data_IF_070870363864
#
_entry.id   IF_070870363864
#
_cell.length_a   1.000
_cell.length_b   1.000
_cell.length_c   1.000
_cell.angle_alpha   90.00
_cell.angle_beta   90.00
_cell.angle_gamma   90.00
#
_symmetry.space_group_name_H-M   'P 1'
#
loop_
_entity.id
_entity.type
_entity.pdbx_description
1 polymer ?
#
# COMPACT_ATOMS: atom_id res chain seq x y z
N UNK A 1 -13.03 -7.87 30.87
CA UNK A 1 -13.28 -7.23 30.03
C UNK A 1 -12.44 -6.89 28.64
N UNK A 2 -13.18 -7.77 27.69
CA UNK A 2 -12.38 -7.87 26.18
C UNK A 2 -12.22 -6.90 25.99
N UNK A 3 -11.08 -5.72 25.94
CA UNK A 3 -11.49 -4.61 24.56
C UNK A 3 -11.52 -5.05 23.41
N UNK A 4 -12.28 -4.85 23.01
CA UNK A 4 -12.33 -4.83 21.45
C UNK A 4 -11.40 -5.09 20.22
N UNK A 5 -11.77 -5.77 19.61
CA UNK A 5 -10.45 -6.09 18.59
C UNK A 5 -10.26 -5.16 17.26
N UNK A 6 -11.81 -4.50 17.09
CA UNK A 6 -11.69 -3.13 16.29
C UNK A 6 -11.36 -2.02 16.61
N UNK A 7 -11.07 -1.87 18.23
CA UNK A 7 -10.20 -0.75 18.62
C UNK A 7 -8.99 0.07 18.37
N UNK A 8 -8.23 -0.97 17.49
CA UNK A 8 -6.63 -1.33 17.21
C UNK A 8 -7.21 -0.57 15.69
N UNK A 9 -8.02 -0.94 14.92
CA UNK A 9 -8.37 -0.30 13.18
C UNK A 9 -8.34 1.15 13.34
N UNK A 10 -8.92 2.15 14.35
CA UNK A 10 -9.23 3.19 14.53
C UNK A 10 -8.11 3.88 15.40
N UNK A 11 -6.86 3.66 15.51
CA UNK A 11 -5.74 3.87 16.01
C UNK A 11 -4.83 4.54 15.11
N UNK A 12 -4.22 5.64 15.29
CA UNK A 12 -3.42 6.70 14.31
C UNK A 12 -2.02 5.80 14.73
N UNK A 13 -0.87 6.64 13.50
CA UNK A 13 0.35 6.67 14.10
C UNK A 13 0.94 7.54 14.93
N UNK A 14 0.02 8.69 15.61
CA UNK A 14 0.34 9.73 15.85
C UNK A 14 0.07 9.45 17.60
N UNK A 15 -1.15 8.10 17.81
CA UNK A 15 -1.43 7.85 19.24
C UNK A 15 -0.17 7.07 19.54
N UNK A 16 0.60 6.57 19.00
CA UNK A 16 1.81 5.60 19.30
C UNK A 16 3.36 5.71 18.93
N UNK A 17 3.44 6.59 17.78
CA UNK A 17 4.76 7.43 17.46
C UNK A 17 5.52 8.10 19.10
N UNK A 18 7.06 7.92 18.97
CA UNK A 18 7.46 8.37 20.20
C UNK A 18 7.53 10.01 19.72
N UNK A 19 7.19 10.98 20.33
CA UNK A 19 7.34 12.48 19.85
C UNK A 19 8.72 12.66 19.81
N UNK A 20 9.22 13.77 19.43
CA UNK A 20 10.49 14.73 19.57
C UNK A 20 11.70 13.69 19.38
N UNK A 21 11.90 12.46 18.40
CA UNK A 21 12.74 12.01 17.71
C UNK A 21 14.06 12.46 17.77
N UNK A 22 14.99 11.59 18.18
CA UNK A 22 16.37 12.38 17.62
C UNK A 22 16.91 12.60 16.07
N UNK A 23 16.64 13.80 16.13
CA UNK A 23 16.50 14.70 14.70
C UNK A 23 17.86 15.47 14.54
N UNK A 24 18.98 14.80 13.96
CA UNK A 24 20.23 15.60 13.23
C UNK A 24 20.49 16.02 11.87
N UNK A 25 21.47 17.12 11.62
CA UNK A 25 21.39 17.19 10.46
C UNK A 25 22.42 15.94 9.44
N UNK A 26 22.51 16.10 8.07
CA UNK A 26 23.65 15.24 7.29
C UNK A 26 25.10 15.47 7.10
N UNK A 27 25.43 16.44 7.93
CA UNK A 27 26.94 16.96 8.34
C UNK A 27 27.09 16.45 9.70
N UNK A 28 25.99 15.67 10.28
CA UNK A 28 26.50 16.07 11.90
C UNK A 28 27.45 14.41 11.73
N UNK A 29 28.55 14.86 12.89
CA UNK A 29 29.99 13.33 12.74
C UNK A 29 29.10 12.52 13.53
N UNK A 30 29.43 11.24 13.06
CA UNK A 30 28.90 9.90 13.32
C UNK A 30 29.07 10.07 15.06
N UNK A 31 30.29 10.24 15.21
CA UNK A 31 30.72 10.11 17.16
C UNK A 31 29.35 11.38 17.75
N UNK A 32 29.03 12.19 17.11
CA UNK A 32 28.42 13.29 17.68
C UNK A 32 26.94 12.25 17.87
N UNK A 33 26.27 11.60 17.09
CA UNK A 33 25.21 11.08 16.95
C UNK A 33 24.80 10.04 17.28
N UNK A 34 26.22 9.29 17.66
CA UNK A 34 26.23 7.73 18.46
C UNK A 34 26.37 8.39 20.12
N UNK A 35 27.03 9.71 20.60
CA UNK A 35 26.64 10.40 21.93
C UNK A 35 25.63 10.92 22.32
N UNK A 36 24.89 11.33 21.42
CA UNK A 36 23.55 11.35 21.33
C UNK A 36 22.57 10.19 21.39
N UNK A 37 22.52 9.70 20.66
CA UNK A 37 21.61 8.07 20.69
C UNK A 37 21.33 7.56 22.26
N UNK A 38 23.52 7.70 22.99
CA UNK A 38 23.14 7.03 23.88
C UNK A 38 22.67 7.88 25.34
N UNK A 39 22.85 9.11 25.22
CA UNK A 39 22.41 9.90 26.21
C UNK A 39 20.96 10.40 26.10
N UNK A 40 19.95 9.67 24.77
CA UNK A 40 18.94 9.86 24.87
C UNK A 40 17.96 8.67 24.51
N UNK A 41 18.85 7.78 24.78
CA UNK A 41 18.46 6.04 24.59
C UNK A 41 17.57 6.15 23.64
N UNK A 42 17.86 6.10 22.74
CA UNK A 42 16.90 6.18 21.59
C UNK A 42 18.13 5.33 20.63
N UNK A 43 17.25 4.40 20.03
CA UNK A 43 17.46 3.20 19.04
C UNK A 43 17.62 3.68 17.42
N UNK A 44 17.65 4.85 17.19
CA UNK A 44 17.68 5.65 16.11
C UNK A 44 17.66 7.04 16.14
N UNK A 45 18.19 7.72 14.57
CA UNK A 45 18.28 8.87 14.75
C UNK A 45 18.04 9.28 13.13
N UNK A 46 16.98 10.24 13.10
CA UNK A 46 16.76 10.62 11.54
C UNK A 46 17.27 11.68 11.08
N UNK A 47 17.97 11.57 10.02
CA UNK A 47 18.44 12.77 9.23
C UNK A 47 17.55 13.30 8.70
N UNK A 48 17.37 14.85 9.08
CA UNK A 48 16.49 15.71 8.23
C UNK A 48 17.46 16.89 7.48
N UNK A 49 17.00 17.26 6.69
CA UNK A 49 16.96 18.63 5.78
C UNK A 49 16.99 19.89 6.75
N UNK A 50 17.27 20.70 5.78
CA UNK A 50 16.80 22.20 6.47
C UNK A 50 15.35 22.82 6.81
N UNK A 51 14.14 21.63 6.06
CA UNK A 51 13.20 22.08 6.23
C UNK A 51 12.52 20.84 7.35
N UNK A 52 13.42 20.62 7.57
CA UNK A 52 12.73 18.97 8.84
C UNK A 52 12.23 18.00 8.30
N UNK A 53 12.66 17.70 6.98
CA UNK A 53 12.27 16.60 6.25
C UNK A 53 13.09 15.55 6.36
N UNK A 54 12.79 14.04 6.88
CA UNK A 54 13.52 13.14 6.55
C UNK A 54 13.98 12.81 5.20
N UNK A 55 15.65 13.03 5.54
CA UNK A 55 16.58 12.35 4.35
C UNK A 55 16.93 10.91 4.50
N UNK A 56 17.16 10.18 5.28
CA UNK A 56 17.90 9.18 5.84
C UNK A 56 17.75 8.55 7.31
N UNK A 57 17.94 7.59 7.67
CA UNK A 57 18.00 7.28 9.18
C UNK A 57 18.82 6.28 9.20
N UNK A 58 19.42 6.15 10.92
CA UNK A 58 20.74 5.49 11.01
C UNK A 58 20.37 4.80 12.80
N UNK A 59 20.54 3.59 12.63
CA UNK A 59 19.78 2.67 13.82
C UNK A 59 21.17 2.02 15.01
N UNK A 60 20.96 1.11 15.96
CA UNK A 60 21.83 0.81 16.43
C UNK A 60 22.72 -0.81 15.58
N UNK A 61 21.82 -0.82 14.65
CA UNK A 61 22.30 -1.96 13.60
C UNK A 61 22.88 -1.39 12.96
N UNK A 62 22.98 -0.21 12.43
CA UNK A 62 23.86 0.43 11.42
C UNK A 62 25.03 1.38 12.18
N UNK A 63 24.96 1.43 13.20
CA UNK A 63 26.13 1.98 14.09
C UNK A 63 27.02 1.12 14.28
N UNK A 64 26.64 -0.28 14.33
CA UNK A 64 27.82 -1.16 14.78
C UNK A 64 28.03 -2.00 13.19
N UNK A 65 27.41 -2.07 12.53
CA UNK A 65 27.93 -2.43 11.15
C UNK A 65 28.65 -1.49 10.15
N UNK A 66 28.16 -0.61 10.47
CA UNK A 66 28.79 0.17 9.55
C UNK A 66 29.69 1.22 9.79
N UNK A 67 29.49 1.74 11.54
CA UNK A 67 30.54 3.17 11.89
C UNK A 67 31.99 2.72 12.75
N UNK A 68 31.52 1.42 13.81
CA UNK A 68 32.47 1.08 14.59
C UNK A 68 33.49 0.05 13.94
N UNK A 69 34.75 0.44 14.29
CA UNK A 69 35.93 -0.26 13.81
C UNK A 69 35.70 0.03 12.04
N UNK A 70 35.31 1.02 11.20
CA UNK A 70 34.83 0.74 9.60
C UNK A 70 34.95 3.18 9.34
N UNK A 71 34.64 3.53 11.06
CA UNK A 71 34.38 5.06 10.12
C UNK A 71 35.10 6.09 11.05
N UNK A 72 35.83 7.02 11.10
CA UNK A 72 36.04 7.71 11.79
C UNK A 72 35.18 8.80 12.23
N UNK A 73 35.38 9.15 14.07
CA UNK A 73 34.08 9.76 14.62
C UNK A 73 33.82 11.41 13.86
N UNK A 74 34.74 11.41 13.03
CA UNK A 74 34.42 12.95 12.38
C UNK A 74 33.82 12.50 10.90
N UNK A 75 33.53 11.18 10.57
CA UNK A 75 33.16 11.41 9.27
C UNK A 75 31.47 11.69 9.64
N UNK A 76 31.25 12.34 8.62
CA UNK A 76 29.37 12.72 8.40
C UNK A 76 28.55 12.12 8.33
N UNK A 77 27.26 11.57 9.07
CA UNK A 77 26.34 10.77 8.73
C UNK A 77 25.85 10.63 7.72
N UNK A 78 25.75 11.19 6.72
CA UNK A 78 25.10 11.00 5.56
C UNK A 78 26.08 10.14 4.64
N UNK A 79 27.51 9.50 5.23
CA UNK A 79 28.00 8.58 4.47
C UNK A 79 27.50 7.45 4.74
N UNK A 80 27.34 6.85 5.88
CA UNK A 80 26.49 5.47 6.62
C UNK A 80 24.92 5.09 7.10
N UNK A 81 24.27 6.89 6.48
CA UNK A 81 22.57 6.86 6.70
C UNK A 81 21.90 5.50 5.62
N UNK A 82 20.73 4.89 6.35
CA UNK A 82 19.71 4.33 5.15
C UNK A 82 19.18 5.40 4.28
N UNK A 83 19.25 5.48 3.13
CA UNK A 83 18.64 6.42 2.28
C UNK A 83 18.02 5.58 1.07
N UNK A 84 16.79 5.69 0.21
CA UNK A 84 15.68 6.55 0.85
C UNK A 84 14.95 6.04 2.02
N UNK A 85 15.00 6.75 3.06
CA UNK A 85 13.84 6.26 4.42
C UNK A 85 12.96 6.05 3.97
N UNK A 86 12.13 5.02 4.63
CA UNK A 86 10.96 5.02 4.76
C UNK A 86 9.57 6.05 5.85
N UNK A 87 9.26 6.04 5.66
CA UNK A 87 8.20 7.66 5.93
C UNK A 87 6.68 7.17 6.04
N UNK A 88 6.12 7.28 7.55
CA UNK A 88 4.69 7.07 7.43
C UNK A 88 4.36 8.92 7.81
N UNK A 89 2.90 8.71 7.62
CA UNK A 89 1.71 10.25 7.85
C UNK A 89 1.49 9.46 9.52
N UNK A 90 1.70 10.71 10.30
CA UNK A 90 0.84 10.89 11.69
C UNK A 90 -0.50 10.83 11.32
N UNK A 91 -1.39 10.68 10.56
CA UNK A 91 -2.58 10.77 10.61
C UNK A 91 -2.91 9.30 9.72
N UNK A 92 -1.96 8.60 9.52
CA UNK A 92 -2.33 7.39 8.61
C UNK A 92 -2.61 6.05 9.58
N UNK A 93 -3.34 4.95 9.47
CA UNK A 93 -3.68 4.55 10.16
C UNK A 93 -2.70 3.33 10.86
N UNK A 94 -2.45 3.02 11.92
CA UNK A 94 -1.21 2.54 12.81
C UNK A 94 -1.00 0.91 12.18
N UNK A 95 -2.07 0.41 12.26
CA UNK A 95 -2.18 -1.36 11.32
C UNK A 95 -1.59 -1.06 9.83
N UNK A 96 -1.72 -0.19 9.14
CA UNK A 96 -1.08 -0.05 8.21
C UNK A 96 0.69 0.26 7.76
N UNK A 97 1.11 1.40 9.03
CA UNK A 97 2.28 1.31 9.61
C UNK A 97 3.02 -0.04 9.89
N UNK A 98 2.34 -0.56 10.80
CA UNK A 98 2.89 -2.01 11.04
C UNK A 98 3.12 -2.88 9.83
N UNK A 99 1.94 -3.15 9.15
CA UNK A 99 1.90 -4.07 7.81
C UNK A 99 3.33 -3.43 7.15
N UNK A 100 3.55 -2.41 6.68
CA UNK A 100 4.52 -2.07 5.59
C UNK A 100 5.96 -2.02 6.37
N UNK A 101 6.11 -1.99 8.02
CA UNK A 101 7.61 -2.02 8.70
C UNK A 101 7.59 -3.46 8.26
N UNK A 102 7.18 -4.22 8.88
CA UNK A 102 7.30 -6.07 8.63
C UNK A 102 7.27 -6.76 7.24
N UNK A 103 6.60 -5.75 5.96
CA UNK A 103 6.98 -6.43 4.67
C UNK A 103 8.25 -5.58 4.33
N UNK A 104 8.76 -4.72 4.84
CA UNK A 104 10.14 -4.01 4.64
C UNK A 104 11.33 -4.54 5.48
N UNK A 105 10.87 -5.51 6.40
CA UNK A 105 11.42 -5.58 7.47
C UNK A 105 12.04 -4.57 8.21
N UNK A 106 11.15 -3.76 9.00
CA UNK A 106 11.85 -2.51 9.13
C UNK A 106 11.46 -2.20 10.65
N UNK A 107 12.22 -2.06 11.72
CA UNK A 107 12.15 -1.55 13.28
C UNK A 107 11.53 0.02 13.53
N UNK A 108 11.76 0.58 12.59
CA UNK A 108 12.02 1.80 12.88
C UNK A 108 11.53 2.58 11.19
N UNK A 109 10.39 3.79 11.73
CA UNK A 109 10.10 4.35 10.55
C UNK A 109 9.63 6.40 11.13
N UNK A 110 9.97 6.47 10.86
CA UNK A 110 9.82 8.34 10.57
C UNK A 110 8.84 8.78 10.65
N UNK A 111 7.50 9.06 11.51
CA UNK A 111 6.15 9.87 11.00
C UNK A 111 6.56 11.09 10.94
N UNK A 112 5.68 11.73 9.73
CA UNK A 112 5.87 13.04 9.04
C UNK A 112 4.54 13.55 9.32
N UNK A 113 4.44 14.90 9.35
CA UNK A 113 2.88 15.88 9.06
C UNK A 113 2.58 15.82 7.78
N UNK A 114 1.91 16.89 7.21
CA UNK A 114 1.25 16.84 6.00
C UNK A 114 2.59 17.83 4.92
N UNK A 115 2.87 18.22 5.54
CA UNK A 115 4.09 19.27 4.51
C UNK A 115 5.46 18.25 4.75
N UNK A 116 5.45 16.67 4.90
CA UNK A 116 6.87 16.17 5.17
C UNK A 116 7.38 16.25 6.33
N UNK A 117 7.49 16.71 7.40
CA UNK A 117 8.10 17.56 7.89
C UNK A 117 7.86 16.01 9.51
N UNK A 118 9.06 15.61 9.86
CA UNK A 118 9.44 14.66 11.02
C UNK A 118 8.43 15.52 12.37
N UNK A 119 7.76 14.55 12.78
CA UNK A 119 6.89 14.68 14.10
C UNK A 119 6.95 13.83 15.10
N UNK A 120 7.49 12.64 14.44
CA UNK A 120 7.58 11.47 15.72
C UNK A 120 8.22 10.08 14.80
N UNK A 121 8.65 9.15 15.69
CA UNK A 121 8.91 7.67 14.91
C UNK A 121 8.30 6.59 16.09
N UNK A 122 8.08 5.85 14.88
CA UNK A 122 7.11 4.72 15.00
C UNK A 122 8.64 3.50 15.12
N UNK A 123 8.10 2.86 16.62
CA UNK A 123 8.81 2.13 16.59
C UNK A 123 8.05 0.35 16.76
N UNK A 124 8.62 -0.45 15.88
CA UNK A 124 7.90 -1.65 15.55
C UNK A 124 7.27 -2.30 16.47
N UNK A 125 8.40 -2.57 17.58
CA UNK A 125 7.98 -3.35 19.19
C UNK A 125 7.23 -2.60 19.68
N UNK A 126 7.20 -1.65 19.86
CA UNK A 126 6.61 -0.58 21.02
C UNK A 126 4.80 -0.55 20.62
N UNK A 127 4.10 -0.15 18.68
CA UNK A 127 3.12 -0.62 18.09
C UNK A 127 2.51 -2.18 18.33
N UNK A 128 3.65 -3.07 18.60
CA UNK A 128 2.70 -4.12 19.20
C UNK A 128 2.60 -4.87 20.50
N UNK A 129 3.52 -4.33 21.66
CA UNK A 129 3.09 -4.44 22.83
C UNK A 129 2.08 -3.91 23.12
N UNK A 130 1.46 -3.34 22.93
CA UNK A 130 0.34 -2.40 23.20
C UNK A 130 -1.22 -2.83 22.81
N UNK A 131 -1.18 -4.23 22.07
CA UNK A 131 -2.51 -5.05 22.29
C UNK A 131 -2.75 -5.75 20.81
N UNK A 132 -1.34 -6.19 20.78
CA UNK A 132 -1.82 -6.73 18.82
C UNK A 132 -1.92 -8.20 19.37
N UNK A 133 -2.40 -9.14 19.74
CA UNK A 133 -1.96 -10.59 19.60
C UNK A 133 -2.92 -11.13 18.83
N UNK A 134 -4.33 -11.00 18.68
CA UNK A 134 -5.11 -11.37 17.84
C UNK A 134 -5.21 -10.29 16.55
N UNK A 135 -4.91 -9.51 16.16
CA UNK A 135 -4.99 -8.53 15.53
C UNK A 135 -3.13 -8.58 14.21
N UNK A 136 -2.59 -9.38 15.30
CA UNK A 136 -0.79 -9.44 14.66
C UNK A 136 -1.23 -11.04 14.10
N UNK A 137 -1.94 -11.80 14.48
CA UNK A 137 -2.26 -13.25 13.42
C UNK A 137 -3.29 -12.56 12.04
N UNK A 138 -4.13 -11.77 12.32
CA UNK A 138 -4.96 -10.65 11.34
C UNK A 138 -3.64 -9.78 10.19
N UNK A 139 -2.85 -9.24 10.89
CA UNK A 139 -1.61 -8.66 9.57
C UNK A 139 -0.91 -9.46 9.19
N UNK A 140 -0.22 -10.36 10.04
CA UNK A 140 0.23 -11.94 9.32
C UNK A 140 0.05 -12.37 8.54
N UNK A 141 -1.64 -13.27 8.64
CA UNK A 141 -2.22 -13.68 7.38
C UNK A 141 -2.36 -12.74 6.13
N UNK A 142 -3.06 -11.18 6.44
CA UNK A 142 -2.59 -10.33 5.38
C UNK A 142 -1.18 -9.75 4.52
N UNK A 143 -0.19 -10.28 5.18
CA UNK A 143 0.66 -9.63 4.91
C UNK A 143 1.59 -10.97 4.27
N UNK A 144 1.26 -12.51 4.70
CA UNK A 144 1.80 -13.21 4.51
C UNK A 144 0.91 -14.34 3.60
N UNK A 145 -0.21 -14.27 3.75
CA UNK A 145 -1.17 -15.49 2.60
C UNK A 145 -0.68 -14.99 1.33
N UNK A 146 -0.30 -15.71 0.61
CA UNK A 146 0.35 -16.10 -0.95
C UNK A 146 -0.53 -17.14 -1.69
N UNK A 147 -1.62 -17.90 -0.44
CA UNK A 147 -2.47 -18.57 -1.05
C UNK A 147 -4.03 -18.17 -1.24
N UNK A 148 -4.55 -18.31 -2.91
CA UNK A 148 -6.25 -17.60 -2.90
C UNK A 148 -6.90 -18.69 -1.87
N UNK A 149 -7.01 -19.38 -1.66
CA UNK A 149 -7.48 -20.21 0.09
C UNK A 149 -7.73 -19.03 1.17
N UNK A 150 -6.28 -18.48 1.58
CA UNK A 150 -6.09 -17.66 2.30
C UNK A 150 -6.37 -16.20 1.87
N UNK A 151 -6.19 -15.83 0.95
CA UNK A 151 -6.87 -14.57 0.78
C UNK A 151 -8.20 -14.14 0.79
N UNK A 152 -9.21 -15.83 0.47
CA UNK A 152 -10.46 -15.94 0.52
C UNK A 152 -11.18 -15.90 2.21
N UNK A 153 -10.28 -16.72 3.12
CA UNK A 153 -10.59 -16.26 4.09
C UNK A 153 -10.21 -15.18 5.00
N UNK A 154 -9.19 -13.70 4.48
CA UNK A 154 -9.16 -12.80 4.64
C UNK A 154 -10.13 -11.87 3.85
N UNK A 155 -10.93 -12.41 2.95
CA UNK A 155 -12.41 -11.84 2.45
C UNK A 155 -13.54 -12.00 3.73
N UNK A 156 -13.36 -13.22 4.01
CA UNK A 156 -14.60 -13.54 4.89
C UNK A 156 -14.46 -13.05 5.95
N UNK A 157 -13.53 -12.75 6.76
CA UNK A 157 -12.74 -12.06 8.18
C UNK A 157 -13.59 -10.62 7.98
N UNK A 158 -13.89 -10.22 6.99
CA UNK A 158 -13.92 -8.07 6.79
C UNK A 158 -15.12 -7.94 7.43
N UNK A 159 -16.50 -9.13 7.51
CA UNK A 159 -17.46 -9.33 7.86
C UNK A 159 -17.29 -9.29 9.21
N UNK A 160 -16.70 -10.16 10.63
CA UNK A 160 -16.97 -9.89 11.88
C UNK A 160 -15.91 -8.70 12.21
N UNK A 161 -14.87 -8.60 11.23
CA UNK A 161 -14.41 -7.13 11.38
C UNK A 161 -15.47 -5.56 11.15
N UNK A 162 -15.61 -5.61 9.88
CA UNK A 162 -17.21 -4.82 9.76
C UNK A 162 -18.02 -4.86 11.25
N UNK A 163 -18.34 -5.84 11.72
CA UNK A 163 -19.92 -5.73 12.91
C UNK A 163 -18.76 -5.61 14.15
N UNK A 164 -17.73 -5.94 14.42
CA UNK A 164 -16.85 -5.29 15.25
C UNK A 164 -16.52 -3.34 15.24
N UNK A 165 -16.36 -2.92 13.68
CA UNK A 165 -16.22 -1.61 14.05
C UNK A 165 -17.17 -0.94 14.28
N UNK A 166 -18.18 -1.41 13.72
CA UNK A 166 -19.76 -0.87 13.80
C UNK A 166 -20.40 -0.97 15.56
N UNK A 167 -19.78 -2.03 15.93
CA UNK A 167 -20.56 -2.32 17.61
C UNK A 167 -19.30 -1.07 18.27
N UNK A 168 -18.36 -0.67 17.98
CA UNK A 168 -17.23 0.16 18.41
C UNK A 168 -17.76 1.33 17.96
N UNK A 169 -18.82 1.61 17.51
CA UNK A 169 -19.68 3.52 16.91
C UNK A 169 -18.35 4.12 15.69
N UNK A 170 -17.56 2.99 15.03
CA UNK A 170 -16.75 3.77 14.18
C UNK A 170 -17.64 4.49 13.20
N UNK A 171 -17.25 5.41 12.62
CA UNK A 171 -18.00 6.37 11.32
C UNK A 171 -18.21 5.26 10.05
N UNK A 172 -18.75 4.95 9.42
CA UNK A 172 -18.98 4.41 8.01
C UNK A 172 -18.20 4.76 7.56
N UNK A 173 -17.43 6.04 7.05
CA UNK A 173 -16.46 6.37 5.88
C UNK A 173 -15.79 6.02 6.24
N UNK A 174 -14.85 5.53 7.56
CA UNK A 174 -13.27 4.67 8.20
C UNK A 174 -13.64 3.17 7.97
N UNK A 175 -14.97 2.65 7.89
CA UNK A 175 -14.72 1.27 8.35
C UNK A 175 -14.79 1.04 6.23
N UNK A 176 -15.48 1.84 5.38
CA UNK A 176 -15.20 1.47 4.27
C UNK A 176 -14.05 1.61 3.59
N UNK A 177 -13.15 2.44 4.16
CA UNK A 177 -11.98 2.92 3.50
C UNK A 177 -11.12 1.79 4.17
N UNK A 178 -11.39 1.35 5.29
CA UNK A 178 -10.03 0.01 5.48
C UNK A 178 -10.52 -0.78 5.12
N UNK A 179 -12.17 -1.62 4.61
CA UNK A 179 -12.31 -2.47 3.68
C UNK A 179 -11.98 -2.28 2.52
N UNK A 180 -11.77 -0.93 1.81
CA UNK A 180 -11.43 -0.21 0.49
C UNK A 180 -10.11 -0.61 0.46
N UNK A 181 -9.28 -0.54 1.51
CA UNK A 181 -7.52 -0.78 1.24
C UNK A 181 -7.24 -2.54 1.26
N UNK A 182 -8.14 -3.11 2.51
CA UNK A 182 -7.91 -4.62 2.63
C UNK A 182 -8.04 -5.14 0.99
N UNK A 183 -8.98 -5.18 0.21
CA UNK A 183 -9.40 -5.50 -0.56
C UNK A 183 -8.59 -4.57 -2.09
N UNK A 184 -7.97 -3.59 -2.01
CA UNK A 184 -7.00 -3.47 -2.78
C UNK A 184 -5.78 -4.06 -2.60
N UNK A 185 -5.09 -4.43 -1.62
CA UNK A 185 -4.11 -5.65 -1.30
C UNK A 185 -4.75 -6.88 -1.97
N UNK A 186 -5.67 -7.41 -1.85
CA UNK A 186 -6.01 -8.46 -2.20
C UNK A 186 -5.97 -8.53 -3.78
N UNK A 187 -6.23 -7.29 -4.46
CA UNK A 187 -6.01 -7.11 -5.94
C UNK A 187 -4.67 -7.45 -6.62
N UNK A 188 -3.63 -6.56 -5.69
CA UNK A 188 -2.02 -6.35 -5.74
C UNK A 188 -1.97 -7.79 -6.13
N UNK A 189 -1.72 -8.70 -4.65
CA UNK A 189 -1.34 -10.28 -4.53
C UNK A 189 -1.90 -10.94 -5.62
N UNK A 190 -3.09 -11.09 -6.15
CA UNK A 190 -4.07 -12.06 -7.39
C UNK A 190 -2.75 -11.44 -8.25
N UNK A 191 -3.07 -10.20 -8.77
CA UNK A 191 -2.14 -9.29 -10.12
C UNK A 191 -0.70 -10.06 -9.84
N UNK A 192 -0.07 -10.18 -8.60
CA UNK A 192 1.42 -10.46 -8.69
C UNK A 192 1.62 -12.28 -8.69
N UNK A 193 0.51 -12.89 -8.35
CA UNK A 193 0.35 -14.49 -8.04
C UNK A 193 0.12 -14.92 -9.83
N UNK A 194 -0.84 -14.00 -10.57
CA UNK A 194 -1.31 -14.07 -11.96
C UNK A 194 0.15 -14.00 -12.56
N UNK A 195 0.73 -12.79 -12.46
CA UNK A 195 1.80 -12.26 -13.21
C UNK A 195 3.03 -13.95 -12.66
N UNK A 196 3.24 -14.11 -11.74
CA UNK A 196 4.38 -15.72 -11.56
C UNK A 196 4.13 -16.65 -12.11
N UNK A 197 2.61 -16.96 -12.45
CA UNK A 197 2.19 -18.22 -12.75
C UNK A 197 2.24 -18.15 -14.33
N UNK A 198 1.96 -17.10 -15.07
CA UNK A 198 2.05 -16.80 -16.32
C UNK A 198 3.76 -16.96 -16.71
N UNK A 199 4.28 -16.45 -15.75
CA UNK A 199 6.13 -16.49 -16.30
C UNK A 199 6.20 -18.08 -15.96
N UNK A 200 5.86 -18.80 -14.78
CA UNK A 200 6.29 -19.93 -14.66
C UNK A 200 5.28 -21.11 -15.98
N UNK A 201 4.22 -20.61 -16.61
CA UNK A 201 3.65 -20.86 -17.93
C UNK A 201 4.42 -20.83 -18.86
N UNK A 202 5.82 -20.58 -19.16
CA UNK A 202 6.53 -19.44 -20.11
C UNK A 202 6.42 -18.08 -20.97
N UNK A 203 4.77 -17.83 -20.37
CA UNK A 203 4.19 -16.67 -21.16
C UNK A 203 5.29 -15.11 -20.87
N UNK A 204 6.56 -15.39 -20.04
CA UNK A 204 7.37 -14.47 -19.82
C UNK A 204 6.50 -13.01 -19.21
N UNK A 205 7.21 -12.18 -18.94
CA UNK A 205 7.34 -10.85 -18.27
C UNK A 205 6.04 -10.10 -18.79
N UNK A 206 5.32 -8.67 -18.37
CA UNK A 206 4.40 -7.84 -18.75
C UNK A 206 5.22 -7.33 -20.26
N UNK A 207 4.70 -7.69 -21.52
CA UNK A 207 5.78 -7.20 -22.69
C UNK A 207 5.83 -5.51 -22.48
N UNK A 208 4.92 -4.75 -21.95
CA UNK A 208 5.04 -3.52 -21.73
C UNK A 208 4.51 -2.81 -20.34
N UNK A 209 4.81 -1.71 -19.83
CA UNK A 209 4.38 -1.00 -18.60
C UNK A 209 2.71 -1.16 -18.57
N UNK A 210 2.18 -1.35 -17.55
CA UNK A 210 0.53 -1.25 -17.46
C UNK A 210 -0.01 -0.34 -15.83
N UNK A 211 -0.86 0.05 -16.02
CA UNK A 211 -1.29 0.18 -14.05
C UNK A 211 -2.75 -0.70 -14.17
N UNK A 212 -2.69 -1.58 -13.40
CA UNK A 212 -4.39 -1.93 -12.48
C UNK A 212 -4.86 -0.71 -12.08
N UNK A 213 -6.33 -0.51 -12.26
CA UNK A 213 -6.98 0.40 -12.02
C UNK A 213 -8.52 -0.19 -11.53
N UNK A 214 -8.95 -0.12 -10.29
CA UNK A 214 -10.22 -0.46 -9.63
C UNK A 214 -10.67 1.53 -9.78
N UNK A 215 -12.31 0.68 -10.03
CA UNK A 215 -13.14 2.22 -10.70
C UNK A 215 -14.53 1.92 -9.60
N UNK A 216 -15.52 2.25 -9.59
CA UNK A 216 -16.43 2.82 -8.59
C UNK A 216 -16.39 2.90 -7.63
N UNK A 217 -17.16 2.05 -6.59
CA UNK A 217 -16.93 1.86 -4.80
C UNK A 217 -15.56 1.83 -5.02
N UNK A 218 -14.90 0.71 -5.11
CA UNK A 218 -13.69 0.80 -5.15
C UNK A 218 -12.66 2.07 -5.46
N UNK A 219 -13.07 2.93 -6.52
CA UNK A 219 -11.92 3.82 -6.59
C UNK A 219 -12.43 5.16 -5.50
N UNK A 220 -13.33 5.05 -5.28
CA UNK A 220 -13.91 6.06 -4.28
C UNK A 220 -13.19 5.51 -2.67
N UNK A 221 -12.53 4.75 -2.74
CA UNK A 221 -12.58 4.12 -1.43
C UNK A 221 -13.75 3.97 -0.31
N UNK A 222 -14.90 3.74 -1.18
CA UNK A 222 -16.09 3.42 -0.41
C UNK A 222 -16.58 1.64 -0.72
N UNK A 223 -15.55 0.73 -0.66
CA UNK A 223 -16.39 -0.37 -1.12
C UNK A 223 -17.16 -0.83 0.88
N UNK A 224 -17.87 -1.85 0.56
CA UNK A 224 -18.69 -2.39 1.69
C UNK A 224 -17.90 -4.03 1.48
N UNK A 225 -18.95 -4.77 2.32
CA UNK A 225 -18.45 -5.99 2.28
C UNK A 225 -18.38 -7.03 0.96
N UNK A 226 -19.63 -6.19 0.56
CA UNK A 226 -19.41 -7.67 -1.23
C UNK A 226 -19.61 -6.82 -2.58
N UNK A 227 -18.14 -5.96 -2.78
CA UNK A 227 -18.18 -5.52 -3.93
C UNK A 227 -18.01 -6.09 -5.00
N UNK A 228 -18.00 -6.02 -6.72
CA UNK A 228 -18.29 -6.64 -7.25
C UNK A 228 -16.71 -6.05 -8.28
N UNK A 229 -16.59 -6.89 -9.08
CA UNK A 229 -15.54 -6.50 -9.77
C UNK A 229 -15.07 -5.49 -10.69
N UNK A 230 -15.07 -4.02 -10.25
CA UNK A 230 -14.75 -2.65 -11.40
C UNK A 230 -13.34 -2.60 -11.44
N UNK A 231 -12.57 -3.04 -12.26
CA UNK A 231 -11.69 -2.77 -12.47
C UNK A 231 -11.28 -2.59 -14.33
N UNK A 232 -9.95 -2.19 -14.35
CA UNK A 232 -9.52 -2.03 -15.62
C UNK A 232 -8.01 -1.92 -15.81
N UNK A 233 -7.27 -1.83 -17.08
CA UNK A 233 -5.87 -1.64 -17.44
C UNK A 233 -5.58 -0.48 -17.93
N UNK A 234 -4.78 0.23 -18.04
CA UNK A 234 -4.09 1.43 -18.52
C UNK A 234 -2.53 0.81 -19.16
N UNK A 235 -2.68 0.32 -20.21
CA UNK A 235 -1.33 0.03 -20.76
C UNK A 235 -0.38 1.27 -21.36
N UNK A 236 1.30 1.29 -21.57
CA UNK A 236 1.41 2.01 -22.05
C UNK A 236 1.28 1.89 -23.84
N UNK A 237 1.62 3.05 -24.56
CA UNK A 237 1.61 2.66 -25.74
C UNK A 237 2.43 2.12 -26.62
N UNK A 238 2.36 0.74 -27.92
CA UNK A 238 2.97 0.43 -28.76
C UNK A 238 2.64 0.39 -29.99
N UNK A 239 3.31 -0.44 -30.97
CA UNK A 239 3.28 -0.37 -32.17
C UNK A 239 1.97 -1.06 -32.37
N UNK A 240 1.51 -1.26 -33.43
CA UNK A 240 0.34 -1.58 -34.39
C UNK A 240 0.51 -3.42 -34.21
N UNK A 241 1.78 -3.79 -34.83
CA UNK A 241 2.50 -4.87 -35.08
C UNK A 241 2.59 -5.59 -33.92
N UNK A 242 2.47 -5.10 -32.69
CA UNK A 242 2.37 -5.98 -31.74
C UNK A 242 0.92 -6.09 -31.11
N UNK A 243 0.07 -5.44 -31.60
CA UNK A 243 -1.28 -5.94 -31.02
C UNK A 243 -1.31 -6.99 -30.41
N UNK A 244 -2.04 -8.40 -31.20
CA UNK A 244 -1.96 -9.48 -31.10
C UNK A 244 -1.56 -10.40 -29.99
N UNK A 245 -0.10 -10.14 -29.89
CA UNK A 245 1.26 -10.56 -29.08
C UNK A 245 0.73 -9.49 -27.59
N UNK A 246 0.65 -8.59 -27.43
CA UNK A 246 0.42 -7.72 -26.14
C UNK A 246 -0.62 -7.77 -25.81
N UNK A 247 -1.95 -7.75 -26.70
CA UNK A 247 -3.00 -7.49 -26.24
C UNK A 247 -3.54 -9.06 -25.73
N UNK A 248 -2.90 -10.39 -26.43
CA UNK A 248 -2.93 -11.90 -25.92
C UNK A 248 -2.38 -11.53 -24.28
N UNK A 249 -1.56 -11.57 -24.34
CA UNK A 249 -0.90 -10.90 -22.55
C UNK A 249 -1.83 -10.56 -21.77
N UNK A 250 -2.63 -9.64 -21.97
CA UNK A 250 -3.01 -8.93 -21.16
C UNK A 250 -4.32 -9.31 -21.41
N UNK A 251 -4.95 -10.49 -21.96
CA UNK A 251 -6.48 -10.82 -21.84
C UNK A 251 -6.12 -12.06 -21.13
N UNK A 252 -4.78 -13.05 -20.99
CA UNK A 252 -4.76 -13.91 -19.96
C UNK A 252 -4.74 -13.47 -19.00
N UNK A 253 -4.01 -12.15 -18.61
CA UNK A 253 -3.97 -11.91 -16.91
C UNK A 253 -5.28 -11.09 -16.69
N UNK A 254 -5.88 -10.96 -17.41
CA UNK A 254 -7.50 -10.04 -17.31
C UNK A 254 -8.32 -11.15 -16.52
N UNK A 255 -8.37 -12.50 -17.35
CA UNK A 255 -8.70 -13.99 -17.14
C UNK A 255 -8.11 -14.88 -16.17
N UNK A 256 -7.31 -14.57 -15.52
CA UNK A 256 -6.59 -15.03 -14.15
C UNK A 256 -7.42 -14.45 -12.90
N UNK A 257 -6.91 -13.21 -13.12
CA UNK A 257 -6.78 -12.16 -12.47
C UNK A 257 -8.19 -12.29 -11.85
N UNK A 258 -9.23 -12.33 -12.97
CA UNK A 258 -11.35 -12.47 -13.06
C UNK A 258 -11.73 -13.46 -12.01
N UNK A 259 -11.25 -14.42 -12.89
CA UNK A 259 -11.32 -16.05 -11.59
C UNK A 259 -10.85 -16.11 -10.75
N UNK A 260 -9.80 -15.41 -10.38
CA UNK A 260 -9.06 -16.00 -8.61
C UNK A 260 -9.18 -14.91 -8.37
N UNK A 261 -9.89 -13.79 -8.28
CA UNK A 261 -10.79 -12.93 -7.71
C UNK A 261 -12.51 -13.11 -7.36
N UNK A 262 -12.81 -13.85 -8.36
CA UNK A 262 -14.19 -14.59 -7.70
C UNK A 262 -13.78 -15.65 -6.90
N UNK A 263 -13.06 -15.99 -6.73
CA UNK A 263 -12.50 -17.17 -6.10
C UNK A 263 -12.33 -16.56 -4.64
N UNK A 264 -11.77 -15.74 -4.53
CA UNK A 264 -11.81 -15.47 -2.94
C UNK A 264 -12.99 -14.52 -2.99
N UNK A 265 -14.22 -13.98 -3.67
CA UNK A 265 -15.31 -13.58 -2.81
C UNK A 265 -15.87 -12.26 -3.83
N UNK A 266 -14.93 -12.11 -4.60
CA UNK A 266 -15.46 -10.82 -5.73
C UNK A 266 -16.15 -11.26 -6.90
N UNK A 267 -17.40 -11.31 -6.38
CA UNK A 267 -18.58 -11.65 -7.54
C UNK A 267 -17.93 -10.89 -9.13
N UNK A 268 -18.50 -11.42 -10.15
CA UNK A 268 -18.20 -11.03 -11.53
C UNK A 268 -18.96 -9.72 -12.01
N UNK A 269 -18.41 -8.40 -11.99
CA UNK A 269 -19.66 -7.18 -12.23
C UNK A 269 -20.39 -7.30 -13.66
N UNK A 270 -21.81 -7.24 -13.07
CA UNK A 270 -23.08 -7.33 -14.18
C UNK A 270 -22.73 -6.24 -15.60
N UNK A 271 -22.25 -5.68 -14.94
CA UNK A 271 -22.10 -4.36 -16.10
C UNK A 271 -20.77 -4.85 -17.13
N UNK A 272 -20.24 -5.98 -16.56
CA UNK A 272 -18.99 -6.55 -17.05
C UNK A 272 -17.75 -5.47 -17.39
N UNK A 273 -17.54 -4.40 -15.97
CA UNK A 273 -16.92 -3.27 -16.08
C UNK A 273 -15.31 -4.03 -15.29
N UNK A 274 -14.84 -4.65 -16.18
CA UNK A 274 -13.16 -5.36 -15.80
C UNK A 274 -12.80 -5.58 -17.27
N UNK A 275 -11.48 -5.75 -16.63
CA UNK A 275 -10.04 -5.58 -17.87
C UNK A 275 -10.49 -6.90 -19.27
N UNK A 276 -11.19 -8.29 -18.72
CA UNK A 276 -11.66 -9.02 -19.52
C UNK A 276 -12.61 -8.51 -20.49
N UNK A 277 -13.19 -7.01 -21.06
CA UNK A 277 -13.48 -6.63 -21.33
C UNK A 277 -12.39 -5.82 -22.26
N UNK A 278 -12.84 -5.83 -23.79
CA UNK A 278 -11.72 -4.48 -24.25
C UNK A 278 -12.42 -3.32 -23.90
N UNK A 279 -13.35 -2.65 -23.73
CA UNK A 279 -13.57 -0.93 -23.09
C UNK A 279 -12.93 -1.38 -22.15
N UNK A 280 -12.21 -1.66 -21.20
CA UNK A 280 -11.96 -1.16 -19.46
C UNK A 280 -10.38 -1.96 -20.18
N UNK A 281 -9.54 -2.37 -21.42
CA UNK A 281 -8.14 -2.61 -21.21
C UNK A 281 -7.78 -1.97 -22.68
N UNK A 282 -6.88 -0.32 -22.59
CA UNK A 282 -6.49 0.28 -23.12
C UNK A 282 -5.34 0.83 -23.10
N UNK A 283 -4.79 1.33 -24.47
CA UNK A 283 -3.32 1.58 -23.99
C UNK A 283 -4.04 3.54 -23.35
N UNK A 284 -3.01 4.05 -23.09
CA UNK A 284 -2.62 5.57 -22.60
C UNK A 284 -3.27 6.57 -23.27
N UNK A 285 -3.00 6.16 -25.03
CA UNK A 285 -3.53 7.14 -25.95
C UNK A 285 -4.97 6.47 -26.47
N UNK A 286 -5.11 5.44 -26.32
CA UNK A 286 -6.82 4.94 -26.33
C UNK A 286 -8.02 5.46 -25.25
N UNK A 287 -7.51 5.52 -23.99
CA UNK A 287 -8.12 5.97 -23.04
C UNK A 287 -8.64 7.62 -23.25
N UNK A 288 -6.95 7.91 -23.46
CA UNK A 288 -7.42 9.93 -23.73
C UNK A 288 -8.70 9.98 -25.02
N UNK A 289 -8.40 8.71 -26.04
CA UNK A 289 -9.58 9.14 -27.20
C UNK A 289 -10.67 8.94 -26.57
N UNK A 290 -10.75 8.12 -26.24
CA UNK A 290 -11.89 6.92 -25.39
C UNK A 290 -12.93 8.26 -24.31
N UNK A 291 -12.42 8.93 -23.42
CA UNK A 291 -13.01 10.23 -22.69
C UNK A 291 -13.17 11.46 -23.56
N UNK A 292 -12.25 11.63 -24.71
CA UNK A 292 -12.62 12.77 -25.56
C UNK A 292 -14.23 12.04 -26.33
N UNK A 293 -14.08 11.18 -26.92
CA UNK A 293 -15.37 10.50 -27.80
C UNK A 293 -16.12 10.79 -26.48
N UNK A 294 -16.30 10.13 -25.22
CA UNK A 294 -17.56 10.58 -23.96
C UNK A 294 -17.72 11.99 -23.59
N UNK A 295 -16.94 12.87 -23.63
CA UNK A 295 -16.86 14.09 -23.52
C UNK A 295 -17.55 15.18 -24.44
N UNK A 296 -17.80 14.07 -25.72
CA UNK A 296 -18.46 14.80 -26.71
C UNK A 296 -20.12 14.52 -27.22
N UNK A 297 -20.29 13.09 -26.48
CA UNK A 297 -21.64 12.20 -26.99
C UNK A 297 -22.23 12.51 -25.31
N UNK A 298 -23.36 13.59 -25.58
CA UNK A 298 -24.21 13.74 -24.59
C UNK A 298 -25.34 12.67 -24.24
N UNK A 299 -25.01 11.05 -24.11
CA UNK A 299 -25.64 10.07 -23.91
C UNK A 299 -26.03 9.79 -22.59
N UNK A 300 -26.87 9.23 -21.93
CA UNK A 300 -26.71 8.77 -21.00
C UNK A 300 -25.87 7.64 -20.66
N UNK A 301 -25.44 6.51 -21.83
CA UNK A 301 -24.58 5.68 -21.74
C UNK A 301 -23.01 6.11 -21.76
N UNK A 302 -22.70 7.59 -22.31
CA UNK A 302 -21.45 7.61 -22.30
C UNK A 302 -21.10 8.53 -21.36
N UNK A 303 -22.00 8.91 -20.72
CA UNK A 303 -22.27 9.71 -18.66
C UNK A 303 -22.02 9.04 -18.17
N UNK A 304 -22.64 7.62 -18.32
CA UNK A 304 -22.40 6.86 -17.07
C UNK A 304 -21.39 6.05 -16.82
N UNK A 305 -20.58 5.69 -18.47
CA UNK A 305 -19.01 4.87 -18.31
C UNK A 305 -17.95 6.10 -17.96
N UNK A 306 -18.40 7.00 -18.11
CA UNK A 306 -17.40 8.04 -17.43
C UNK A 306 -17.31 8.51 -16.61
N UNK A 307 -18.61 8.64 -15.48
CA UNK A 307 -18.82 8.29 -14.66
C UNK A 307 -18.06 7.01 -13.65
N UNK A 308 -18.39 5.99 -13.98
CA UNK A 308 -17.30 4.81 -13.56
C UNK A 308 -15.82 4.96 -14.21
N UNK A 309 -15.73 5.68 -14.65
CA UNK A 309 -14.48 5.74 -14.87
C UNK A 309 -13.39 6.82 -14.05
N UNK A 310 -13.90 7.61 -14.05
CA UNK A 310 -13.24 9.19 -13.12
C UNK A 310 -13.49 8.43 -11.26
N UNK A 311 -13.86 7.54 -11.33
CA UNK A 311 -13.64 7.42 -9.97
C UNK A 311 -12.52 5.94 -9.84
N UNK A 312 -11.46 6.11 -10.62
CA UNK A 312 -10.53 5.12 -10.73
C UNK A 312 -9.50 5.61 -9.59
N UNK A 313 -8.94 4.63 -8.96
CA UNK A 313 -7.53 4.37 -8.08
C UNK A 313 -6.44 3.49 -9.05
N UNK A 314 -4.99 3.71 -8.89
CA UNK A 314 -4.67 2.83 -9.06
C UNK A 314 -4.64 1.60 -7.76
N UNK A 315 -3.79 0.52 -8.52
CA UNK A 315 -3.88 -0.58 -6.85
C UNK A 315 -2.27 -1.22 -7.62
#
# INVERSE_FOLDING_TARGET
MVRSQAAIFGKLVKDYMTLDPLAVSAATPCGQVVARMVAQSASGATIIDHDGRPLGIVTEHDIVHRVVFQQSPDTAIDAVMTTPVATVEADDYLYRAIARMRRADLRHMPAVDDDGRLVGMLDLHDAIADGAGPMMDQIDRLTHEGTLDGLARVKDAQIELAGDMIADNMPAPDIQALLTHINNDIYRRVVEASLQAMADDGLGQPPVRFCIIVMGSGGRGENYLFPDQDNGFILDDYADGDHDRIDGFFIELAERMTRDLDHIGFPLCKGYVMATNPLWRKTLSQWIAQIRLWSRKRSVTAIRLADIFFDFQPV
#
